data_IF_859196468952
#
_entry.id   IF_859196468952
#
_cell.length_a   1.000
_cell.length_b   1.000
_cell.length_c   1.000
_cell.angle_alpha   90.00
_cell.angle_beta   90.00
_cell.angle_gamma   90.00
#
_symmetry.space_group_name_H-M   'P 1'
#
loop_
_entity.id
_entity.type
_entity.pdbx_description
1 polymer ?
#
# COMPACT_ATOMS: atom_id res chain seq x y z
N UNK A 1 -50.51 -54.35 -17.05
CA UNK A 1 -49.21 -53.44 -16.33
C UNK A 1 -49.48 -52.34 -15.04
N UNK A 2 -48.63 -53.13 -14.24
CA UNK A 2 -48.05 -51.76 -13.43
C UNK A 2 -47.09 -51.18 -13.15
N UNK A 3 -48.01 -50.01 -13.23
CA UNK A 3 -46.64 -49.00 -13.20
C UNK A 3 -46.06 -48.24 -11.73
N UNK A 4 -45.00 -48.70 -11.77
CA UNK A 4 -43.78 -48.36 -10.31
C UNK A 4 -43.33 -47.24 -10.79
N UNK A 5 -44.13 -45.95 -9.81
CA UNK A 5 -43.29 -44.51 -10.21
C UNK A 5 -42.57 -44.72 -8.76
N UNK A 6 -41.32 -44.85 -8.81
CA UNK A 6 -40.35 -44.13 -8.59
C UNK A 6 -40.17 -42.79 -7.72
N UNK A 7 -40.60 -41.77 -6.81
CA UNK A 7 -40.70 -40.55 -6.65
C UNK A 7 -39.32 -40.81 -5.28
N UNK A 8 -38.05 -40.43 -5.99
CA UNK A 8 -36.75 -39.78 -5.64
C UNK A 8 -37.06 -38.50 -4.29
N UNK A 9 -37.51 -38.89 -3.50
CA UNK A 9 -36.66 -37.66 -2.59
C UNK A 9 -35.77 -37.37 -2.35
N UNK A 10 -35.07 -35.85 -3.16
CA UNK A 10 -34.17 -35.27 -2.93
C UNK A 10 -34.27 -35.04 -1.24
N UNK A 11 -33.87 -35.66 -0.70
CA UNK A 11 -33.69 -34.99 1.08
C UNK A 11 -32.58 -33.67 0.75
N UNK A 12 -33.07 -32.30 0.83
CA UNK A 12 -32.26 -31.15 1.43
C UNK A 12 -31.82 -31.66 2.79
N UNK A 13 -31.06 -32.09 2.98
CA UNK A 13 -30.36 -32.03 4.48
C UNK A 13 -29.83 -30.51 5.21
N UNK A 14 -30.81 -29.42 5.15
CA UNK A 14 -30.07 -28.48 6.07
C UNK A 14 -29.24 -28.65 6.93
N UNK A 15 -27.66 -28.04 6.56
CA UNK A 15 -26.78 -28.62 8.18
C UNK A 15 -27.29 -28.24 9.45
N UNK A 16 -27.03 -29.07 9.99
CA UNK A 16 -27.19 -28.98 11.70
C UNK A 16 -26.57 -28.04 12.14
N UNK A 17 -27.23 -26.78 12.54
CA UNK A 17 -26.48 -25.75 13.37
C UNK A 17 -25.68 -26.63 14.49
N UNK A 18 -24.49 -26.89 13.86
CA UNK A 18 -23.58 -27.20 15.20
C UNK A 18 -22.94 -26.39 16.21
N UNK A 19 -23.49 -25.47 16.22
CA UNK A 19 -23.31 -23.61 17.45
C UNK A 19 -22.09 -23.50 17.79
N UNK A 20 -21.08 -24.04 16.84
CA UNK A 20 -19.94 -23.28 16.53
C UNK A 20 -20.15 -22.03 15.70
N UNK A 21 -19.47 -20.77 17.23
CA UNK A 21 -19.96 -19.29 16.40
C UNK A 21 -18.60 -18.97 16.32
N UNK A 22 -18.19 -17.75 15.27
CA UNK A 22 -17.56 -16.99 14.72
C UNK A 22 -17.30 -16.07 15.51
N UNK A 23 -15.74 -15.61 16.10
CA UNK A 23 -15.29 -14.91 16.48
C UNK A 23 -15.00 -13.41 15.82
N UNK A 24 -15.57 -12.58 15.75
CA UNK A 24 -14.95 -11.55 14.50
C UNK A 24 -14.34 -10.04 16.27
N UNK A 25 -13.20 -9.55 14.87
CA UNK A 25 -12.40 -8.32 15.35
C UNK A 25 -12.69 -7.72 14.07
N UNK A 26 -13.36 -6.58 14.18
CA UNK A 26 -14.16 -5.79 13.35
C UNK A 26 -14.73 -7.07 11.86
N UNK A 27 -14.11 -6.93 10.65
CA UNK A 27 -14.60 -7.29 9.61
C UNK A 27 -13.64 -8.83 9.64
N UNK A 28 -12.63 -8.69 10.06
CA UNK A 28 -12.14 -10.40 10.76
C UNK A 28 -12.43 -11.57 11.50
N UNK A 29 -12.63 -12.58 10.91
CA UNK A 29 -12.98 -13.85 12.03
C UNK A 29 -11.59 -14.45 12.31
N UNK A 30 -11.41 -13.94 13.38
CA UNK A 30 -10.37 -14.53 14.55
C UNK A 30 -10.32 -15.49 15.34
N UNK A 31 -11.03 -16.02 15.96
CA UNK A 31 -11.42 -17.23 16.58
C UNK A 31 -12.54 -17.98 16.23
N UNK A 32 -12.65 -19.38 17.02
CA UNK A 32 -14.04 -19.92 16.80
C UNK A 32 -14.35 -20.35 18.40
N UNK A 33 -15.79 -20.16 18.61
CA UNK A 33 -16.32 -21.03 19.89
C UNK A 33 -16.96 -22.00 19.83
N UNK A 34 -16.61 -23.56 20.23
CA UNK A 34 -16.75 -24.44 19.98
C UNK A 34 -17.55 -24.91 21.20
N UNK A 35 -18.61 -25.04 21.17
CA UNK A 35 -19.43 -25.36 22.31
C UNK A 35 -19.10 -26.87 22.92
N UNK A 36 -18.97 -26.91 24.43
CA UNK A 36 -18.23 -28.05 24.78
C UNK A 36 -19.17 -29.31 25.21
N UNK A 37 -20.58 -28.77 24.67
CA UNK A 37 -21.72 -30.05 24.01
C UNK A 37 -20.40 -30.79 23.18
N UNK A 38 -20.17 -30.28 22.01
CA UNK A 38 -19.49 -31.14 20.90
C UNK A 38 -18.15 -31.77 21.45
N UNK A 39 -17.60 -31.22 22.59
CA UNK A 39 -16.28 -32.34 22.51
C UNK A 39 -16.35 -33.12 23.79
N UNK A 40 -17.52 -33.22 24.70
CA UNK A 40 -17.20 -33.61 25.91
C UNK A 40 -16.62 -33.33 27.07
N UNK A 41 -15.31 -34.59 27.96
CA UNK A 41 -15.12 -33.81 28.85
C UNK A 41 -13.60 -34.00 28.35
N UNK A 42 -12.63 -32.46 27.93
CA UNK A 42 -11.49 -32.61 27.56
C UNK A 42 -10.83 -32.04 28.80
N UNK A 43 -9.48 -32.28 29.10
CA UNK A 43 -8.56 -31.91 29.96
C UNK A 43 -8.09 -30.72 29.40
N UNK A 44 -7.44 -29.59 30.09
CA UNK A 44 -6.76 -28.27 29.51
C UNK A 44 -5.61 -28.76 28.83
N UNK A 45 -4.72 -29.63 29.35
CA UNK A 45 -3.42 -30.00 28.95
C UNK A 45 -3.42 -30.61 27.81
N UNK A 46 -4.88 -31.65 27.44
CA UNK A 46 -4.87 -32.46 26.28
C UNK A 46 -5.40 -31.65 24.73
N UNK A 47 -6.06 -30.24 24.75
CA UNK A 47 -6.75 -29.79 23.95
C UNK A 47 -5.84 -29.92 22.79
N UNK A 48 -4.47 -29.34 22.85
CA UNK A 48 -3.94 -29.09 21.39
C UNK A 48 -3.58 -30.78 20.68
N UNK A 49 -3.43 -31.80 21.62
CA UNK A 49 -2.82 -32.83 21.06
C UNK A 49 -4.40 -33.96 20.71
N UNK A 50 -5.95 -33.41 21.20
CA UNK A 50 -6.94 -34.12 20.66
C UNK A 50 -7.83 -32.97 19.67
N UNK A 51 -7.50 -32.05 19.82
CA UNK A 51 -8.35 -30.90 18.73
C UNK A 51 -7.38 -30.75 18.23
N UNK A 52 -8.21 -30.78 16.63
CA UNK A 52 -7.56 -29.96 15.63
C UNK A 52 -8.83 -29.69 14.47
N UNK A 53 -8.54 -27.92 14.01
CA UNK A 53 -9.31 -27.11 12.90
C UNK A 53 -8.87 -27.61 12.05
N UNK A 54 -8.98 -27.80 10.55
CA UNK A 54 -8.90 -27.92 9.41
C UNK A 54 -10.29 -26.77 8.39
N UNK A 55 -9.32 -26.53 7.32
CA UNK A 55 -9.59 -26.37 6.02
C UNK A 55 -10.46 -27.36 5.70
N UNK A 56 -11.57 -27.33 5.02
CA UNK A 56 -12.89 -28.58 4.82
C UNK A 56 -11.93 -28.95 3.51
N UNK A 57 -11.79 -30.50 3.38
CA UNK A 57 -11.08 -31.33 2.10
C UNK A 57 -9.86 -31.38 2.24
N UNK A 58 -9.33 -30.60 3.51
CA UNK A 58 -7.38 -30.75 3.63
C UNK A 58 -7.34 -31.66 5.06
N UNK A 59 -6.50 -32.39 4.92
CA UNK A 59 -6.59 -33.09 6.03
C UNK A 59 -4.98 -32.75 7.08
N UNK A 60 -4.97 -31.54 6.70
CA UNK A 60 -3.53 -30.52 7.54
C UNK A 60 -4.33 -29.57 8.56
N UNK A 61 -4.20 -29.77 9.86
CA UNK A 61 -4.47 -28.88 10.58
C UNK A 61 -4.04 -27.25 10.53
N UNK A 62 -4.79 -26.73 10.65
CA UNK A 62 -4.66 -25.65 10.87
C UNK A 62 -4.22 -25.16 12.28
N UNK A 63 -2.69 -24.16 12.31
CA UNK A 63 -2.07 -23.86 13.25
C UNK A 63 -2.72 -22.74 14.34
N UNK A 64 -2.55 -23.25 15.42
CA UNK A 64 -3.72 -21.88 16.85
C UNK A 64 -3.12 -22.40 18.13
N UNK A 65 -3.72 -21.81 19.11
CA UNK A 65 -4.47 -21.93 20.06
C UNK A 65 -5.22 -22.36 20.55
N UNK A 66 -5.39 -23.60 21.76
CA UNK A 66 -7.28 -23.25 22.10
C UNK A 66 -6.81 -22.85 23.60
N UNK A 67 -8.03 -22.15 23.61
CA UNK A 67 -8.08 -22.06 25.52
C UNK A 67 -9.63 -22.46 25.92
N UNK A 68 -9.88 -23.15 27.04
CA UNK A 68 -10.80 -23.34 27.84
C UNK A 68 -10.97 -22.13 28.06
N UNK A 69 -12.63 -21.91 27.69
CA UNK A 69 -13.11 -20.71 28.88
C UNK A 69 -14.95 -21.61 28.95
N UNK A 70 -15.42 -20.95 30.35
CA UNK A 70 -16.70 -21.69 31.12
C UNK A 70 -17.19 -22.87 29.93
N UNK A 71 -17.96 -22.83 29.12
CA UNK A 71 -18.65 -23.69 28.86
C UNK A 71 -18.23 -23.96 26.91
N UNK A 72 -17.16 -23.23 26.64
CA UNK A 72 -16.36 -23.41 25.47
C UNK A 72 -15.12 -23.63 25.24
N UNK A 73 -14.82 -24.14 24.01
CA UNK A 73 -13.47 -23.81 23.58
C UNK A 73 -12.79 -22.98 22.78
N UNK A 74 -12.03 -21.65 23.03
CA UNK A 74 -11.62 -20.77 21.87
C UNK A 74 -10.65 -21.24 20.80
N UNK A 75 -10.76 -21.75 19.84
CA UNK A 75 -9.42 -22.02 18.85
C UNK A 75 -9.24 -20.58 18.30
N UNK A 76 -8.04 -19.89 18.50
CA UNK A 76 -7.17 -18.49 18.33
C UNK A 76 -6.22 -19.32 17.05
N UNK A 77 -6.33 -19.20 15.59
CA UNK A 77 -5.43 -19.74 14.43
C UNK A 77 -4.22 -18.50 14.52
N UNK A 78 -2.84 -19.25 14.14
CA UNK A 78 -2.27 -18.30 13.72
C UNK A 78 -2.54 -16.93 12.45
N UNK A 79 -3.26 -17.45 11.53
CA UNK A 79 -4.07 -16.42 10.48
C UNK A 79 -5.12 -17.25 10.89
N UNK A 80 -5.43 -15.45 10.67
CA UNK A 80 -7.03 -15.42 10.99
C UNK A 80 -7.55 -15.86 9.83
N UNK A 81 -9.35 -16.29 9.67
CA UNK A 81 -9.86 -17.15 8.88
C UNK A 81 -10.45 -16.37 7.49
N UNK A 82 -10.26 -17.52 6.77
CA UNK A 82 -10.01 -16.57 5.14
C UNK A 82 -11.79 -16.56 4.82
N UNK A 83 -12.17 -15.56 4.19
CA UNK A 83 -13.88 -15.77 4.18
C UNK A 83 -14.38 -16.90 2.92
N UNK A 84 -15.56 -16.92 2.66
CA UNK A 84 -16.04 -17.88 1.97
C UNK A 84 -15.55 -19.29 1.80
N UNK A 85 -14.17 -19.49 3.02
CA UNK A 85 -14.28 -20.79 3.23
C UNK A 85 -14.71 -21.79 4.04
N UNK A 86 -14.97 -22.98 4.22
CA UNK A 86 -15.58 -23.59 5.19
C UNK A 86 -14.07 -24.43 5.85
N UNK A 87 -14.21 -24.46 7.89
CA UNK A 87 -13.68 -25.33 8.34
C UNK A 87 -14.17 -26.34 9.11
N UNK A 88 -13.67 -27.41 9.79
CA UNK A 88 -14.26 -28.35 10.34
C UNK A 88 -13.27 -28.65 11.41
N UNK A 89 -13.71 -29.25 12.75
CA UNK A 89 -13.68 -28.78 13.55
C UNK A 89 -13.28 -30.41 14.06
N UNK A 90 -12.25 -31.29 14.45
CA UNK A 90 -11.71 -32.71 14.99
C UNK A 90 -11.29 -33.13 16.32
N UNK A 91 -12.19 -33.78 16.81
CA UNK A 91 -11.54 -34.34 18.20
C UNK A 91 -11.31 -35.71 17.66
N UNK A 92 -9.90 -36.47 18.70
CA UNK A 92 -9.18 -38.05 18.27
C UNK A 92 -9.47 -38.46 16.63
N UNK A 93 -9.34 -37.33 15.84
CA UNK A 93 -9.71 -37.99 14.65
C UNK A 93 -10.75 -38.34 14.06
N UNK A 94 -12.01 -37.68 15.24
CA UNK A 94 -13.14 -37.78 14.18
C UNK A 94 -13.80 -36.45 14.12
N UNK A 95 -14.38 -36.30 12.61
CA UNK A 95 -15.00 -34.70 12.52
C UNK A 95 -16.47 -34.24 13.45
N UNK A 96 -16.31 -33.39 14.32
CA UNK A 96 -17.33 -32.87 15.08
C UNK A 96 -18.16 -32.38 15.03
N UNK A 97 -17.85 -31.10 13.90
CA UNK A 97 -18.94 -29.94 13.83
C UNK A 97 -17.96 -28.88 12.70
N UNK A 98 -18.87 -28.53 12.06
CA UNK A 98 -18.54 -27.76 10.38
C UNK A 98 -18.79 -26.30 11.06
N UNK A 99 -18.08 -25.20 10.62
CA UNK A 99 -18.05 -23.58 10.18
C UNK A 99 -17.67 -23.07 8.98
N UNK A 100 -18.96 -22.39 8.38
CA UNK A 100 -18.37 -21.74 7.36
C UNK A 100 -18.23 -20.17 7.53
N UNK A 101 -16.73 -19.22 7.01
CA UNK A 101 -17.01 -18.22 7.14
C UNK A 101 -17.70 -17.30 6.26
N UNK A 102 -18.38 -16.47 6.67
CA UNK A 102 -19.29 -15.83 5.61
C UNK A 102 -18.65 -14.83 4.54
N UNK A 103 -18.93 -14.89 3.37
CA UNK A 103 -18.31 -13.72 2.39
C UNK A 103 -18.61 -12.24 2.48
N UNK A 104 -17.87 -11.53 2.08
CA UNK A 104 -18.32 -10.53 2.01
C UNK A 104 -19.79 -9.96 1.43
N UNK A 105 -20.26 -9.54 1.82
CA UNK A 105 -21.22 -8.48 1.00
C UNK A 105 -20.59 -7.86 -0.65
N UNK A 106 -21.35 -8.32 -1.47
CA UNK A 106 -20.96 -8.33 -3.15
C UNK A 106 -19.98 -6.57 -3.23
N UNK A 107 -21.33 -5.86 -2.40
CA UNK A 107 -20.83 -4.08 -2.79
C UNK A 107 -19.79 -3.73 -2.03
N UNK A 108 -19.58 -4.24 -0.71
CA UNK A 108 -18.19 -4.30 -0.04
C UNK A 108 -16.42 -4.52 -0.94
N UNK A 109 -16.69 -3.34 -1.86
CA UNK A 109 -15.60 -4.09 -2.24
C UNK A 109 -14.01 -3.07 -2.57
N UNK A 110 -12.52 -3.23 -2.11
CA UNK A 110 -11.83 -2.07 -1.88
C UNK A 110 -11.76 -0.92 -3.07
N UNK A 111 -11.08 -0.33 -2.96
CA UNK A 111 -10.70 0.55 -4.21
C UNK A 111 -9.49 0.84 -4.51
N UNK A 112 -8.88 1.57 -5.62
CA UNK A 112 -7.82 1.99 -6.08
C UNK A 112 -7.88 3.73 -5.96
N UNK A 113 -7.65 4.15 -5.18
CA UNK A 113 -7.85 5.49 -4.94
C UNK A 113 -7.07 6.42 -5.43
N UNK A 114 -5.60 6.17 -5.66
CA UNK A 114 -5.09 6.99 -6.59
C UNK A 114 -3.71 6.61 -7.16
N UNK A 115 -3.20 6.85 -8.15
CA UNK A 115 -1.97 6.12 -9.04
C UNK A 115 -1.05 7.50 -9.01
N UNK A 116 -0.07 7.31 -8.08
CA UNK A 116 1.06 8.29 -8.12
C UNK A 116 2.53 8.15 -9.29
N UNK A 117 3.07 9.65 -9.39
CA UNK A 117 2.35 10.33 -9.48
C UNK A 117 1.48 10.97 -10.40
N UNK A 118 0.92 11.94 -10.28
CA UNK A 118 -0.25 12.57 -10.93
C UNK A 118 -0.32 12.40 -12.30
N UNK A 119 0.31 13.26 -12.74
CA UNK A 119 0.67 13.64 -13.70
C UNK A 119 0.85 12.69 -14.52
N UNK A 120 0.62 12.88 -16.50
CA UNK A 120 0.52 11.96 -17.27
C UNK A 120 1.66 12.21 -18.14
N UNK A 121 3.08 12.74 -18.06
CA UNK A 121 4.36 13.25 -18.78
C UNK A 121 5.30 13.14 -17.24
N UNK A 122 5.70 11.47 -17.63
CA UNK A 122 7.31 11.33 -16.88
C UNK A 122 8.36 11.12 -17.69
N UNK A 123 9.38 11.22 -16.92
CA UNK A 123 10.40 11.13 -17.53
C UNK A 123 11.22 9.73 -17.57
N UNK A 124 11.93 9.45 -18.76
CA UNK A 124 12.41 7.83 -19.02
C UNK A 124 12.85 7.32 -17.82
N UNK A 125 13.25 7.96 -16.97
CA UNK A 125 13.75 7.48 -15.75
C UNK A 125 13.20 7.49 -14.60
N UNK A 126 11.68 8.10 -14.14
CA UNK A 126 10.77 7.28 -13.76
C UNK A 126 11.18 6.60 -12.27
N UNK A 127 11.55 6.82 -10.89
CA UNK A 127 12.02 5.91 -10.45
C UNK A 127 10.76 4.77 -9.43
N UNK A 128 9.72 5.96 -9.00
CA UNK A 128 8.75 5.23 -8.19
C UNK A 128 7.29 5.48 -8.70
N UNK A 129 6.62 4.72 -8.32
CA UNK A 129 4.78 4.60 -8.49
C UNK A 129 4.26 4.01 -7.03
N UNK A 130 3.55 4.96 -6.98
CA UNK A 130 2.39 4.44 -5.48
C UNK A 130 1.08 4.19 -5.98
N UNK A 131 0.65 3.35 -5.57
CA UNK A 131 -0.80 2.52 -5.72
C UNK A 131 -1.28 2.68 -4.10
N UNK A 132 -2.51 3.80 -4.16
CA UNK A 132 -2.90 3.77 -2.55
C UNK A 132 -4.65 3.16 -2.87
N UNK A 133 -5.01 2.59 -1.63
CA UNK A 133 -5.90 1.38 -1.79
C UNK A 133 -6.64 2.53 -0.47
N UNK A 134 -8.17 2.05 -0.58
CA UNK A 134 -8.99 2.39 0.48
C UNK A 134 -9.05 1.97 1.35
N UNK A 135 -8.29 0.23 1.76
CA UNK A 135 -8.00 -0.54 2.53
C UNK A 135 -6.97 -1.08 2.43
N UNK A 136 -6.38 -2.37 3.94
CA UNK A 136 -5.16 -2.99 3.20
C UNK A 136 -5.81 -4.22 2.66
N UNK A 137 -4.66 -4.32 1.22
CA UNK A 137 -4.64 -4.95 0.54
C UNK A 137 -3.69 -6.35 0.80
N UNK A 138 -3.68 -7.42 -0.03
CA UNK A 138 -2.78 -8.86 0.76
C UNK A 138 -1.73 -8.68 -0.51
N UNK A 139 -0.57 -8.85 0.14
CA UNK A 139 1.03 -8.53 -0.11
C UNK A 139 1.42 -9.73 -0.85
N UNK A 140 2.38 -9.33 -1.06
CA UNK A 140 3.47 -10.63 -1.90
C UNK A 140 3.12 -11.60 -3.34
N UNK A 141 2.36 -10.18 -3.98
CA UNK A 141 1.29 -10.81 -5.83
C UNK A 141 1.05 -9.89 -6.25
N UNK A 142 1.88 -8.70 -5.74
CA UNK A 142 1.66 -7.37 -6.65
C UNK A 142 1.85 -7.44 -8.36
N UNK A 143 2.84 -8.69 -8.48
CA UNK A 143 3.44 -8.61 -9.65
C UNK A 143 2.34 -9.40 -10.85
N UNK A 144 1.35 -10.39 -10.19
CA UNK A 144 -0.02 -11.09 -11.22
C UNK A 144 -1.02 -9.87 -11.11
N UNK A 145 -1.04 -9.13 -10.81
CA UNK A 145 -1.98 -7.49 -10.77
C UNK A 145 -1.76 -6.42 -11.50
N UNK A 146 -0.09 -6.12 -11.12
CA UNK A 146 0.22 -4.65 -11.83
C UNK A 146 1.10 -4.99 -12.90
N UNK A 147 0.44 -4.48 -14.05
CA UNK A 147 1.33 -4.61 -15.23
C UNK A 147 1.54 -3.18 -16.09
N UNK A 148 2.07 -3.09 -17.22
CA UNK A 148 2.95 -1.73 -17.70
C UNK A 148 2.78 -2.29 -19.34
N UNK A 149 2.30 -1.91 -20.22
CA UNK A 149 1.92 -1.83 -21.64
C UNK A 149 2.37 -0.59 -22.45
N UNK A 150 2.96 -0.95 -23.22
CA UNK A 150 3.62 -0.13 -24.37
C UNK A 150 2.93 0.14 -25.21
N UNK A 151 3.06 1.01 -25.63
CA UNK A 151 1.86 1.67 -26.87
C UNK A 151 0.33 0.64 -27.78
N UNK A 152 -0.05 0.66 -26.03
CA UNK A 152 -1.26 -0.29 -25.78
C UNK A 152 -1.31 -1.88 -26.26
N UNK A 153 -0.50 -2.58 -27.02
CA UNK A 153 -0.13 -3.40 -27.09
C UNK A 153 1.36 -4.52 -26.50
N UNK A 154 2.00 -3.70 -26.34
CA UNK A 154 3.29 -4.66 -25.65
C UNK A 154 2.81 -4.74 -24.26
N UNK A 155 2.83 -6.03 -23.35
CA UNK A 155 2.72 -5.98 -22.02
C UNK A 155 4.27 -5.97 -21.47
N UNK A 156 4.95 -5.34 -21.04
CA UNK A 156 7.02 -5.36 -20.44
C UNK A 156 6.92 -6.03 -19.63
N UNK A 157 7.50 -7.66 -19.16
CA UNK A 157 7.71 -7.88 -18.31
C UNK A 157 8.59 -7.52 -17.65
N UNK A 158 8.82 -7.91 -16.11
CA UNK A 158 10.04 -7.04 -15.62
C UNK A 158 10.51 -6.03 -15.23
N UNK A 159 9.57 -5.12 -15.56
CA UNK A 159 9.77 -3.61 -15.59
C UNK A 159 9.92 -3.37 -13.90
N UNK A 160 9.07 -3.35 -13.37
CA UNK A 160 9.01 -3.66 -11.96
C UNK A 160 9.93 -4.31 -10.87
N UNK A 161 10.78 -3.89 -10.64
CA UNK A 161 11.98 -4.61 -8.87
C UNK A 161 11.24 -5.58 -8.63
N UNK A 162 11.42 -6.64 -8.72
CA UNK A 162 10.92 -7.64 -7.69
C UNK A 162 11.59 -7.86 -6.26
N UNK A 163 11.14 -7.15 -5.25
CA UNK A 163 11.48 -6.90 -4.12
C UNK A 163 10.02 -7.85 -3.31
N UNK A 164 11.02 -8.39 -2.29
CA UNK A 164 10.43 -9.44 -1.40
C UNK A 164 10.91 -9.48 0.11
N UNK A 165 10.19 -9.07 1.64
CA UNK A 165 8.82 -8.67 1.47
C UNK A 165 8.78 -6.99 0.10
N UNK A 166 7.82 -7.10 -0.63
CA UNK A 166 7.25 -6.10 -1.34
C UNK A 166 6.81 -4.77 -0.59
N UNK A 167 7.32 -3.62 -1.02
CA UNK A 167 7.25 -1.72 -0.31
C UNK A 167 6.01 -1.51 -0.26
N UNK A 168 5.20 -2.27 0.72
CA UNK A 168 3.99 -1.82 1.44
C UNK A 168 3.90 -0.74 2.53
N UNK A 169 3.46 0.18 3.06
CA UNK A 169 3.42 0.93 4.26
C UNK A 169 3.03 -0.40 5.50
N UNK A 170 2.91 -0.11 6.45
CA UNK A 170 2.61 -1.05 7.79
C UNK A 170 1.31 -0.85 7.68
N UNK A 171 0.22 -0.28 7.47
CA UNK A 171 -1.09 -0.61 7.47
C UNK A 171 -1.98 -1.15 6.04
N UNK A 172 -0.97 -1.38 4.94
CA UNK A 172 -0.85 -1.80 3.68
C UNK A 172 -2.11 -1.42 2.46
N UNK A 173 -1.95 -0.26 2.59
CA UNK A 173 -3.13 0.93 2.10
C UNK A 173 -2.33 1.37 0.99
N UNK A 174 -1.15 1.28 0.67
CA UNK A 174 0.16 2.22 -0.05
C UNK A 174 0.97 1.21 -0.30
N UNK A 175 1.22 0.91 -1.73
CA UNK A 175 2.24 0.02 -2.19
C UNK A 175 3.26 0.71 -3.27
N UNK A 176 4.20 1.30 -2.68
CA UNK A 176 5.51 1.34 -3.78
C UNK A 176 5.90 0.81 -4.59
N UNK A 177 6.05 0.75 -6.09
CA UNK A 177 6.61 0.01 -7.06
C UNK A 177 8.24 1.01 -7.61
N UNK A 178 8.95 0.63 -7.49
CA UNK A 178 10.24 0.64 -8.32
C UNK A 178 9.95 0.23 -9.51
N UNK A 179 10.35 0.93 -10.40
CA UNK A 179 10.92 0.50 -11.95
C UNK A 179 12.33 0.13 -11.63
N UNK A 180 12.95 -0.84 -12.21
CA UNK A 180 14.26 -1.37 -11.58
C UNK A 180 15.08 -0.52 -11.52
N UNK A 181 15.97 -0.13 -10.85
CA UNK A 181 16.88 0.89 -10.87
C UNK A 181 18.04 0.63 -10.94
N UNK A 182 18.69 -0.70 -11.25
CA UNK A 182 19.43 -1.42 -11.97
C UNK A 182 19.77 -1.32 -13.48
N UNK A 183 18.14 -1.07 -14.09
CA UNK A 183 17.92 -0.55 -15.63
C UNK A 183 17.62 1.21 -15.41
N UNK A 184 17.79 1.78 -14.92
CA UNK A 184 17.84 3.43 -14.75
C UNK A 184 19.27 3.70 -15.00
N UNK A 185 19.95 2.73 -13.83
CA UNK A 185 21.54 3.26 -13.89
C UNK A 185 21.95 3.47 -14.89
N UNK A 186 22.99 3.68 -15.61
CA UNK A 186 23.43 3.38 -17.14
C UNK A 186 24.85 2.51 -16.90
N UNK A 187 25.39 2.43 -16.28
CA UNK A 187 26.29 1.88 -15.51
C UNK A 187 26.40 0.83 -15.33
N UNK A 188 25.62 0.11 -15.08
CA UNK A 188 24.72 -0.99 -14.88
C UNK A 188 24.59 -2.21 -15.39
N UNK A 189 25.18 -3.14 -15.01
CA UNK A 189 24.86 -4.65 -15.86
C UNK A 189 23.27 -4.93 -16.73
N UNK A 190 22.45 -4.35 -15.50
CA UNK A 190 20.61 -4.84 -15.63
C UNK A 190 20.19 -3.66 -16.82
N UNK A 191 20.64 -2.70 -16.67
CA UNK A 191 20.71 -1.44 -18.05
C UNK A 191 21.73 -1.98 -19.12
N UNK A 192 22.30 -2.38 -19.29
CA UNK A 192 23.32 -2.43 -20.38
C UNK A 192 22.84 -4.27 -21.02
N UNK A 193 21.68 -4.90 -20.32
CA UNK A 193 21.59 -6.61 -20.69
C UNK A 193 19.78 -6.11 -21.28
N UNK A 194 19.22 -5.21 -20.50
CA UNK A 194 17.46 -5.25 -20.66
C UNK A 194 17.29 -3.93 -21.48
N UNK A 195 18.05 -2.75 -21.29
CA UNK A 195 17.36 -1.19 -21.80
C UNK A 195 17.06 -0.50 -20.18
N UNK A 196 16.17 0.77 -20.68
CA UNK A 196 15.96 1.45 -19.96
C UNK A 196 14.24 0.38 -19.32
N UNK A 197 14.33 1.15 -18.09
CA UNK A 197 12.36 0.61 -18.43
C UNK A 197 11.17 1.30 -19.10
N UNK A 198 11.68 2.92 -19.05
CA UNK A 198 10.54 3.68 -20.03
C UNK A 198 11.53 4.09 -21.44
N UNK A 199 11.37 4.11 -22.43
CA UNK A 199 11.87 4.95 -23.49
C UNK A 199 11.17 6.30 -23.91
N UNK A 200 11.71 7.35 -23.54
CA UNK A 200 11.65 8.50 -24.32
C UNK A 200 10.37 8.60 -25.48
N UNK A 201 9.56 9.46 -25.14
CA UNK A 201 8.57 9.93 -26.63
C UNK A 201 7.52 8.28 -26.66
N UNK A 202 7.36 7.54 -26.11
CA UNK A 202 6.27 6.41 -26.04
C UNK A 202 5.36 6.54 -25.23
N UNK A 203 4.27 5.61 -25.36
CA UNK A 203 2.76 5.92 -24.79
C UNK A 203 3.17 4.33 -23.70
N UNK A 204 2.55 5.21 -22.43
CA UNK A 204 2.66 3.91 -21.54
C UNK A 204 1.31 3.30 -21.00
N UNK A 205 1.07 2.82 -20.10
CA UNK A 205 -0.49 2.08 -19.80
C UNK A 205 -0.02 1.39 -18.22
N UNK A 206 -0.26 2.27 -16.87
CA UNK A 206 -0.18 0.94 -15.82
C UNK A 206 -1.11 0.50 -15.57
N UNK A 207 -1.77 -0.89 -15.25
CA UNK A 207 -2.71 -1.53 -15.45
C UNK A 207 -2.61 -2.44 -14.04
N UNK A 208 -3.34 -1.92 -13.28
CA UNK A 208 -3.93 -2.29 -12.04
C UNK A 208 -5.39 -2.89 -12.35
N UNK A 209 -5.09 -4.37 -12.06
CA UNK A 209 -6.07 -5.78 -12.34
C UNK A 209 -7.21 -5.88 -11.01
N UNK A 210 -9.01 -5.56 -11.35
CA UNK A 210 -9.26 -6.26 -10.38
C UNK A 210 -9.82 -7.33 -9.36
N UNK A 211 -8.54 -8.45 -10.11
CA UNK A 211 -9.00 -9.34 -9.58
C UNK A 211 -8.03 -9.41 -7.88
N UNK A 212 -7.38 -8.14 -7.50
CA UNK A 212 -6.55 -8.50 -6.82
C UNK A 212 -7.29 -8.02 -5.53
N UNK A 213 -7.18 -9.71 -4.63
CA UNK A 213 -7.89 -9.31 -3.43
C UNK A 213 -7.14 -8.43 -2.43
N UNK A 214 -8.55 -8.14 -1.14
CA UNK A 214 -8.09 -7.60 0.04
C UNK A 214 -7.39 -8.30 1.51
N UNK A 215 -6.67 -8.27 2.38
CA UNK A 215 -6.50 -8.83 3.44
C UNK A 215 -7.86 -9.94 4.04
N UNK A 216 -9.01 -9.53 3.37
CA UNK A 216 -10.45 -10.39 3.52
C UNK A 216 -10.51 -11.69 2.31
N UNK A 217 -9.86 -10.85 1.38
CA UNK A 217 -10.78 -11.58 0.10
C UNK A 217 -11.72 -10.98 -0.93
N UNK A 218 -11.62 -9.92 -0.28
CA UNK A 218 -12.44 -9.40 -1.40
C UNK A 218 -12.00 -8.63 -2.37
N UNK A 219 -12.05 -8.69 -3.67
CA UNK A 219 -11.02 -7.97 -5.21
C UNK A 219 -12.12 -6.76 -5.34
N UNK A 220 -11.08 -5.93 -5.90
CA UNK A 220 -10.93 -4.44 -5.84
C UNK A 220 -12.40 -4.38 -7.00
N UNK A 221 -12.81 -3.41 -6.96
CA UNK A 221 -14.06 -2.78 -7.47
C UNK A 221 -14.27 -2.97 -9.21
N UNK A 222 -12.91 -2.50 -9.32
CA UNK A 222 -12.60 -2.20 -11.01
C UNK A 222 -11.28 -2.37 -11.10
N UNK A 223 -11.14 -2.77 -12.64
CA UNK A 223 -9.43 -2.67 -13.15
C UNK A 223 -9.11 -0.64 -13.22
N UNK A 224 -8.13 -0.48 -13.18
CA UNK A 224 -7.83 0.83 -13.42
C UNK A 224 -6.61 1.25 -14.23
N UNK A 225 -6.41 1.95 -15.18
CA UNK A 225 -5.58 2.19 -15.49
C UNK A 225 -5.20 3.92 -15.54
N UNK A 226 -3.81 3.53 -15.54
CA UNK A 226 -3.36 5.02 -15.81
C UNK A 226 -2.58 4.99 -16.93
N UNK A 227 -2.71 6.11 -17.73
CA UNK A 227 -2.20 6.31 -19.31
C UNK A 227 -0.94 7.39 -19.17
N UNK A 228 0.24 7.34 -19.75
CA UNK A 228 1.35 8.96 -19.36
C UNK A 228 2.23 8.54 -20.74
N UNK A 229 2.93 9.28 -21.33
CA UNK A 229 3.83 9.73 -22.13
C UNK A 229 4.95 9.72 -21.40
N UNK A 230 5.56 9.23 -21.70
CA UNK A 230 7.70 9.45 -21.53
C UNK A 230 8.41 10.51 -22.28
N UNK A 231 8.49 11.56 -21.10
CA UNK A 231 9.23 12.60 -21.44
C UNK A 231 10.36 12.09 -21.78
N UNK A 232 12.06 13.09 -22.32
CA UNK A 232 13.26 13.06 -21.32
C UNK A 232 13.78 13.03 -20.64
N UNK A 233 15.39 12.17 -20.46
CA UNK A 233 15.50 12.06 -19.29
C UNK A 233 15.74 13.32 -18.13
N UNK A 234 15.62 12.95 -16.90
CA UNK A 234 15.82 14.26 -16.16
C UNK A 234 17.16 13.81 -15.68
N UNK A 235 18.44 13.99 -15.22
CA UNK A 235 19.36 14.05 -15.23
C UNK A 235 19.75 15.29 -14.20
N UNK A 236 19.37 16.03 -13.42
CA UNK A 236 19.39 17.31 -12.88
C UNK A 236 19.01 17.27 -10.91
N UNK A 237 20.09 17.99 -10.38
CA UNK A 237 19.36 17.74 -9.11
C UNK A 237 18.53 18.59 -9.13
N UNK A 238 17.27 18.76 -7.94
CA UNK A 238 16.31 19.81 -7.81
C UNK A 238 17.18 21.29 -7.18
N UNK A 239 16.87 22.47 -7.54
CA UNK A 239 17.56 23.68 -7.11
C UNK A 239 16.08 24.52 -6.18
N UNK A 240 16.36 24.42 -5.00
CA UNK A 240 15.64 24.76 -3.73
C UNK A 240 15.43 26.16 -3.91
N UNK A 241 16.86 27.26 -4.63
CA UNK A 241 16.59 28.49 -4.48
C UNK A 241 16.13 28.96 -5.41
N UNK A 242 15.62 28.09 -6.26
CA UNK A 242 15.15 28.84 -7.41
C UNK A 242 13.40 28.69 -7.42
N UNK A 243 12.80 27.46 -6.27
CA UNK A 243 11.52 27.73 -6.02
C UNK A 243 10.70 29.22 -5.61
N UNK A 244 9.61 29.03 -5.80
CA UNK A 244 8.90 30.12 -5.33
C UNK A 244 8.32 29.93 -4.04
N UNK A 245 8.60 30.63 -3.44
CA UNK A 245 7.61 30.82 -1.34
C UNK A 245 7.07 31.95 -1.47
N UNK A 246 6.25 32.06 -1.63
CA UNK A 246 4.83 32.67 -1.20
C UNK A 246 4.59 32.57 0.37
N UNK A 247 5.08 33.68 0.96
CA UNK A 247 4.41 33.72 2.38
C UNK A 247 3.17 34.13 2.54
N UNK A 248 2.15 33.75 3.76
CA UNK A 248 0.77 33.59 4.11
C UNK A 248 0.31 35.16 3.78
N UNK A 249 -0.52 35.27 3.14
CA UNK A 249 -1.12 36.62 2.83
C UNK A 249 -1.94 37.18 4.06
N UNK A 250 -2.18 36.03 5.29
CA UNK A 250 -2.43 36.38 6.24
C UNK A 250 -2.56 35.78 7.35
N UNK A 251 -3.05 35.63 8.84
CA UNK A 251 -2.79 34.66 9.56
C UNK A 251 -3.78 33.55 9.33
N UNK A 252 -4.58 33.22 8.39
CA UNK A 252 -5.26 32.06 7.79
C UNK A 252 -4.82 31.41 6.43
N UNK A 253 -4.32 31.86 6.00
CA UNK A 253 -3.96 31.71 4.39
C UNK A 253 -2.68 30.58 5.02
N UNK A 254 -2.30 29.65 3.66
CA UNK A 254 -1.41 29.11 3.91
C UNK A 254 0.10 30.13 3.80
N UNK A 255 1.03 28.88 3.72
CA UNK A 255 2.22 29.37 2.83
C UNK A 255 1.95 28.22 2.12
N UNK A 256 2.61 29.29 1.01
CA UNK A 256 2.20 28.34 -0.91
C UNK A 256 3.79 28.33 -1.15
N UNK A 257 4.16 27.12 -1.55
CA UNK A 257 5.83 26.68 -2.13
C UNK A 257 5.25 26.37 -3.35
N UNK A 258 6.07 26.74 -4.64
CA UNK A 258 6.51 25.99 -6.16
C UNK A 258 7.30 25.48 -6.38
N UNK A 259 7.26 24.24 -6.93
CA UNK A 259 8.56 24.25 -6.53
C UNK A 259 9.23 24.18 -8.27
N UNK A 260 8.43 24.22 -8.78
CA UNK A 260 8.94 24.18 -10.58
C UNK A 260 9.20 23.15 -11.17
N UNK A 261 9.32 21.53 -10.79
CA UNK A 261 8.70 20.59 -11.00
C UNK A 261 8.42 19.40 -10.04
N UNK A 262 7.68 18.28 -10.22
CA UNK A 262 7.15 17.41 -9.97
C UNK A 262 8.41 17.11 -9.39
N UNK A 263 7.78 16.33 -7.49
CA UNK A 263 8.51 15.61 -6.68
C UNK A 263 7.68 14.60 -6.47
N UNK A 264 8.80 14.04 -5.81
CA UNK A 264 8.17 12.22 -5.38
C UNK A 264 7.32 12.41 -3.80
N UNK A 265 6.00 12.10 -4.52
CA UNK A 265 4.88 11.53 -3.58
C UNK A 265 5.02 11.66 -2.46
N UNK A 266 5.18 10.23 -2.46
CA UNK A 266 6.10 9.55 -0.68
C UNK A 266 6.92 10.78 0.07
N UNK A 267 7.62 11.29 -0.24
CA UNK A 267 8.81 12.08 0.47
C UNK A 267 8.36 13.35 0.57
N UNK A 268 7.62 13.79 -0.47
CA UNK A 268 7.27 16.03 -0.15
C UNK A 268 6.97 16.04 1.25
N UNK A 269 5.85 15.42 1.47
CA UNK A 269 5.39 16.02 3.46
C UNK A 269 5.75 15.30 4.50
N UNK A 270 7.07 14.77 4.10
CA UNK A 270 7.74 13.83 4.81
C UNK A 270 9.54 15.48 5.27
N UNK A 271 9.36 15.63 3.99
CA UNK A 271 10.59 16.20 4.10
C UNK A 271 10.88 17.86 4.14
N UNK A 272 9.66 18.39 4.25
CA UNK A 272 9.32 20.08 4.10
C UNK A 272 8.93 20.06 5.61
N UNK A 273 9.27 21.01 6.49
CA UNK A 273 8.96 20.91 7.61
C UNK A 273 8.82 23.13 7.87
N UNK A 274 8.39 23.69 8.32
CA UNK A 274 8.42 24.89 8.97
C UNK A 274 8.39 25.18 10.12
N UNK A 275 9.74 26.10 10.55
CA UNK A 275 10.07 26.34 11.92
C UNK A 275 10.79 28.01 12.52
N UNK A 276 9.82 28.19 13.16
CA UNK A 276 10.29 29.83 14.12
C UNK A 276 11.69 29.66 13.40
N UNK A 277 11.61 31.46 13.92
CA UNK A 277 13.53 31.68 13.55
C UNK A 277 14.00 31.20 14.76
N UNK A 278 13.25 31.13 15.93
CA UNK A 278 14.05 30.35 17.37
C UNK A 278 14.31 28.71 16.68
N UNK A 279 13.95 28.39 15.67
CA UNK A 279 14.25 26.62 15.72
C UNK A 279 13.11 25.94 16.05
N UNK A 280 11.79 26.33 16.50
CA UNK A 280 10.78 25.57 17.13
C UNK A 280 10.00 24.93 15.88
N UNK A 281 9.52 23.81 15.61
CA UNK A 281 8.97 23.46 15.01
C UNK A 281 7.51 24.19 15.00
N UNK A 282 7.63 24.45 13.55
CA UNK A 282 5.61 25.04 13.81
C UNK A 282 4.18 23.95 13.19
N UNK A 283 4.00 23.37 14.04
CA UNK A 283 2.98 22.06 14.04
C UNK A 283 2.07 22.57 12.73
N UNK A 284 1.82 21.95 11.90
CA UNK A 284 0.34 22.34 10.69
C UNK A 284 0.74 21.02 9.93
N UNK A 285 -0.46 21.27 8.42
CA UNK A 285 -0.39 20.48 7.37
C UNK A 285 -0.38 20.51 6.15
N UNK A 286 0.85 19.82 5.47
CA UNK A 286 1.08 20.16 4.02
C UNK A 286 -0.45 19.25 3.17
N UNK A 287 -0.77 19.92 1.99
CA UNK A 287 -1.38 19.59 1.28
C UNK A 287 -0.62 20.03 -0.48
N UNK A 288 -0.48 18.77 -1.03
CA UNK A 288 -0.07 19.12 -2.28
C UNK A 288 -0.84 19.24 -3.39
N UNK A 289 -0.69 20.03 -4.53
CA UNK A 289 -0.99 20.82 -5.66
C UNK A 289 -0.38 20.22 -6.76
N UNK A 290 -0.91 20.70 -7.85
CA UNK A 290 -0.54 20.98 -9.52
C UNK A 290 0.15 19.47 -9.23
N UNK A 291 -0.24 18.07 -9.30
CA UNK A 291 0.37 17.08 -9.23
C UNK A 291 1.94 17.42 -8.82
N UNK A 292 2.18 17.14 -7.80
CA UNK A 292 3.12 17.26 -6.79
C UNK A 292 4.01 18.32 -7.16
N UNK A 293 4.00 19.66 -7.97
CA UNK A 293 4.29 20.78 -8.50
C UNK A 293 4.07 22.37 -7.19
N UNK A 294 3.44 21.77 -6.53
CA UNK A 294 3.21 22.70 -5.58
C UNK A 294 2.43 22.35 -4.09
N UNK A 295 3.18 22.73 -3.02
CA UNK A 295 2.41 22.44 -1.50
C UNK A 295 2.01 23.64 -0.83
N UNK A 296 1.32 23.31 -0.40
CA UNK A 296 0.84 24.20 1.21
C UNK A 296 0.69 23.74 2.53
N UNK A 297 1.19 24.77 2.74
CA UNK A 297 1.37 24.82 4.42
C UNK A 297 0.60 25.68 5.65
N UNK A 298 -0.64 24.54 5.89
CA UNK A 298 -1.61 25.46 6.75
C UNK A 298 -1.15 24.99 8.50
N UNK A 299 -0.87 26.12 9.06
CA UNK A 299 -0.54 26.10 10.41
C UNK A 299 -1.71 25.76 11.41
N UNK A 300 -1.51 24.62 12.58
CA UNK A 300 -2.55 24.01 13.29
C UNK A 300 -2.81 25.67 14.17
N UNK A 301 -1.91 26.45 14.65
CA UNK A 301 -2.55 27.90 15.05
C UNK A 301 -1.93 29.00 13.85
N UNK A 302 -3.00 29.74 13.68
CA UNK A 302 -3.08 30.44 12.72
C UNK A 302 -1.46 32.17 12.57
N UNK A 303 -1.00 32.38 11.69
CA UNK A 303 0.54 32.78 11.57
C UNK A 303 0.61 33.84 12.75
N UNK A 304 1.59 33.80 13.28
CA UNK A 304 2.21 35.25 13.92
C UNK A 304 2.99 36.28 12.86
N UNK A 305 3.47 37.90 13.13
CA UNK A 305 3.91 38.39 12.50
C UNK A 305 5.76 37.63 12.78
N UNK A 306 6.73 37.77 12.13
CA UNK A 306 7.45 37.47 12.19
C UNK A 306 8.69 36.48 11.17
N UNK A 307 9.92 36.30 11.12
CA UNK A 307 10.30 35.69 10.56
C UNK A 307 10.44 34.20 10.39
N UNK A 308 10.16 33.22 9.56
CA UNK A 308 10.30 31.61 9.39
C UNK A 308 11.16 31.28 8.72
N UNK A 309 11.22 29.75 8.63
CA UNK A 309 11.86 29.10 8.14
C UNK A 309 11.56 27.77 7.43
N UNK A 310 11.89 27.80 6.13
CA UNK A 310 10.85 26.47 5.50
C UNK A 310 12.30 25.67 5.23
N UNK A 311 12.28 24.71 6.02
CA UNK A 311 14.12 23.43 5.70
C UNK A 311 13.32 22.47 4.98
N UNK A 312 13.87 22.27 3.89
CA UNK A 312 13.83 20.61 3.20
C UNK A 312 14.94 20.06 3.38
N UNK A 313 14.56 18.90 4.28
CA UNK A 313 15.50 17.77 4.08
C UNK A 313 16.45 16.92 2.39
N UNK A 314 17.16 17.42 2.77
CA UNK A 314 18.59 17.34 1.02
C UNK A 314 17.86 15.77 0.66
N UNK A 315 17.50 14.72 1.04
CA UNK A 315 17.00 13.47 0.71
C UNK A 315 15.89 13.54 -0.20
N UNK A 316 14.97 14.56 0.43
CA UNK A 316 13.87 14.69 -0.86
C UNK A 316 14.24 14.49 -2.53
N UNK A 317 13.74 14.19 -3.09
CA UNK A 317 13.99 13.48 -4.43
C UNK A 317 12.89 14.05 -5.47
N UNK A 318 13.01 14.53 -6.68
CA UNK A 318 12.33 14.05 -7.96
C UNK A 318 11.69 12.46 -8.19
N UNK A 319 10.96 13.29 -9.39
CA UNK A 319 10.32 11.54 -9.84
C UNK A 319 11.66 10.57 -10.72
N UNK A 320 12.50 11.20 -10.97
CA UNK A 320 13.96 10.57 -11.45
C UNK A 320 15.23 9.61 -10.34
N UNK A 321 14.31 10.16 -8.95
CA UNK A 321 14.77 10.00 -7.62
C UNK A 321 16.31 11.07 -7.57
N UNK A 322 16.35 12.39 -8.59
CA UNK A 322 17.57 13.10 -8.02
C UNK A 322 17.42 13.81 -6.72
N UNK A 323 18.37 13.55 -6.10
CA UNK A 323 17.95 14.39 -4.67
C UNK A 323 18.57 16.27 -4.39
N UNK A 324 18.39 16.27 -3.19
CA UNK A 324 18.97 17.73 -3.47
C UNK A 324 20.69 18.23 -3.82
N UNK A 325 21.09 16.72 -3.21
CA UNK A 325 22.79 16.69 -3.24
C UNK A 325 22.93 16.65 -4.42
N UNK A 326 22.40 15.54 -5.63
CA UNK A 326 23.27 14.47 -6.69
C UNK A 326 22.26 13.68 -7.66
N UNK A 327 22.36 13.89 -8.28
CA UNK A 327 21.11 12.73 -9.22
C UNK A 327 21.60 11.56 -8.85
N UNK A 328 20.24 11.01 -9.19
CA UNK A 328 19.98 9.49 -9.10
C UNK A 328 21.54 8.78 -9.78
N UNK A 329 21.59 8.88 -11.17
CA UNK A 329 22.36 7.84 -12.09
C UNK A 329 23.74 9.01 -12.25
N UNK A 330 24.73 8.73 -11.61
CA UNK A 330 26.05 8.91 -11.90
C UNK A 330 27.01 8.42 -12.72
N UNK A 331 27.42 9.25 -13.50
CA UNK A 331 28.98 8.59 -14.09
C UNK A 331 29.98 8.08 -13.27
N UNK A 332 30.45 6.66 -13.01
CA UNK A 332 31.29 6.44 -11.81
C UNK A 332 32.41 6.02 -12.58
N UNK A 333 32.63 6.48 -13.68
CA UNK A 333 34.06 7.41 -14.29
C UNK A 333 34.21 8.62 -13.87
N UNK A 334 33.57 9.91 -13.55
CA UNK A 334 33.70 11.28 -13.37
C UNK A 334 33.64 11.31 -11.76
N UNK A 335 34.74 11.92 -11.07
CA UNK A 335 35.72 12.40 -9.89
C UNK A 335 34.68 13.56 -9.57
N UNK A 336 33.55 14.12 -9.39
CA UNK A 336 32.27 14.96 -9.29
C UNK A 336 33.62 15.21 -7.65
N UNK A 337 34.16 15.53 -7.48
CA UNK A 337 34.40 15.87 -6.01
C UNK A 337 33.45 15.72 -4.69
N UNK A 338 33.55 15.49 -3.67
CA UNK A 338 33.11 15.13 -2.63
C UNK A 338 32.41 16.93 -2.09
N UNK A 339 30.98 16.79 -2.64
CA UNK A 339 30.35 18.15 -2.37
C UNK A 339 29.89 17.63 -0.78
N UNK A 340 29.90 18.53 -0.02
CA UNK A 340 29.68 18.00 1.55
C UNK A 340 28.37 18.70 1.42
N UNK A 341 27.62 17.05 1.99
CA UNK A 341 26.48 16.59 1.34
C UNK A 341 25.75 17.88 2.46
N UNK A 342 25.01 18.69 2.43
CA UNK A 342 24.44 19.36 3.39
C UNK A 342 22.73 18.21 3.87
N UNK A 343 22.37 18.17 5.15
CA UNK A 343 21.39 17.45 5.58
C UNK A 343 19.83 18.02 5.26
N UNK A 344 20.20 19.42 4.99
CA UNK A 344 19.06 20.21 4.46
C UNK A 344 19.29 21.38 4.03
N UNK A 345 18.30 22.13 3.24
CA UNK A 345 18.45 23.69 3.07
C UNK A 345 17.16 24.23 3.48
N UNK A 346 17.75 25.71 3.92
CA UNK A 346 16.70 26.39 4.67
C UNK A 346 16.47 27.74 3.59
N UNK A 347 15.07 28.12 3.85
CA UNK A 347 14.47 29.09 2.58
C UNK A 347 13.82 30.28 3.94
N UNK A 348 14.27 30.92 4.01
CA UNK A 348 13.42 32.08 5.00
C UNK A 348 12.62 33.21 4.46
N UNK A 349 11.39 33.05 5.16
CA UNK A 349 10.22 34.17 4.77
C UNK A 349 9.87 34.68 5.75
N UNK A 350 8.83 36.00 5.52
CA UNK A 350 8.53 36.69 6.70
C UNK A 350 6.94 36.80 6.41
N UNK A 351 6.41 36.16 7.79
CA UNK A 351 4.90 36.84 7.68
C UNK A 351 4.81 38.37 8.59
N UNK A 352 4.01 39.23 7.33
CA UNK A 352 3.78 40.38 7.95
C UNK A 352 2.13 40.52 8.76
N UNK A 353 2.14 41.79 9.80
CA UNK A 353 1.01 41.64 10.40
C UNK A 353 0.34 42.39 9.18
N UNK A 354 -0.67 41.63 8.63
CA UNK A 354 -1.67 41.94 7.67
C UNK A 354 -3.14 42.16 8.67
N UNK A 355 -3.50 43.87 8.62
CA UNK A 355 -4.94 43.76 9.54
C UNK A 355 -5.70 43.11 8.58
N UNK A 356 -6.94 42.49 9.77
CA UNK A 356 -8.28 41.59 9.10
C UNK A 356 -8.79 42.12 7.83
#
# INVERSE_FOLDING_TARGET
MIFFVYLLTVACSSPEETGIKIRWHEKRAVALSIPGQLLGPISANSMGQQLSVRLANRETAILGSFRQESDEVIFTPLIPFTRGLQYSVWLNGKRVGDTSIPTLEADDKPELLAIYPLQDSLPENQLKIYLYFSRPMREGQSQKYVSLVKNEADTLPGVFLNLQPELWNAERTILTLWLDPGRIKRDLQPNKKLGTPLQAGNHYQIVVSDAWPDQQGATLRKSTTKVFVTTARDSLSPKPVKWKVHAPLNRLKPLDVSFGEPFDHGMLTETLHVFTEKGSVVKGKWQLQDEERKANFTPAGGWTSGTYILRIESRLEDLAGNNLNRPFDRDLTRNDGSLTAEPFIDIHFSVLNTPP
#
